data_IF_874203504889
#
_entry.id   IF_874203504889
#
_cell.length_a   1.000
_cell.length_b   1.000
_cell.length_c   1.000
_cell.angle_alpha   90.00
_cell.angle_beta   90.00
_cell.angle_gamma   90.00
#
_symmetry.space_group_name_H-M   'P 1'
#
loop_
_entity.id
_entity.type
_entity.pdbx_description
1 polymer ?
#
# COMPACT_ATOMS: atom_id res chain seq x y z
N UNK A 1 -4.77 -11.20 -27.60
CA UNK A 1 -4.82 -11.18 -26.05
C UNK A 1 -3.66 -10.34 -25.46
N UNK A 2 -4.00 -9.29 -25.39
CA UNK A 2 -2.99 -8.99 -24.02
C UNK A 2 -2.70 -9.67 -23.11
N UNK A 3 -1.90 -10.07 -22.49
CA UNK A 3 -1.86 -10.40 -20.93
C UNK A 3 -2.39 -9.72 -19.93
N UNK A 4 -3.32 -10.41 -19.01
CA UNK A 4 -4.69 -9.32 -18.40
C UNK A 4 -3.31 -9.78 -17.50
N UNK A 5 -1.89 -8.80 -17.04
CA UNK A 5 -1.33 -8.96 -15.75
C UNK A 5 -1.75 -8.60 -14.66
N UNK A 6 -2.23 -9.71 -13.97
CA UNK A 6 -3.17 -9.04 -13.16
C UNK A 6 -1.81 -8.22 -11.99
N UNK A 7 -2.61 -6.92 -11.92
CA UNK A 7 -1.70 -6.31 -11.05
C UNK A 7 -1.22 -6.42 -9.82
N UNK A 8 -1.18 -7.15 -9.22
CA UNK A 8 -0.71 -8.20 -7.99
C UNK A 8 0.90 -8.70 -8.25
N UNK A 9 0.81 -9.39 -9.97
CA UNK A 9 2.02 -9.95 -10.07
C UNK A 9 2.89 -9.08 -10.62
N UNK A 10 2.53 -7.52 -11.07
CA UNK A 10 3.38 -6.94 -11.51
C UNK A 10 3.90 -5.93 -10.16
N UNK A 11 3.36 -5.80 -9.02
CA UNK A 11 3.64 -5.05 -8.50
C UNK A 11 4.65 -6.27 -7.50
N UNK A 12 4.24 -7.11 -7.59
CA UNK A 12 5.72 -8.25 -6.99
C UNK A 12 6.94 -7.74 -7.55
N UNK A 13 6.69 -8.21 -9.06
CA UNK A 13 7.76 -7.94 -9.77
C UNK A 13 8.74 -6.86 -9.52
N UNK A 14 7.56 -5.63 -9.68
CA UNK A 14 8.50 -4.14 -9.19
C UNK A 14 9.28 -4.05 -8.10
N UNK A 15 8.05 -4.52 -6.97
CA UNK A 15 8.78 -4.30 -5.74
C UNK A 15 10.05 -5.63 -5.45
N UNK A 16 9.88 -6.56 -5.73
CA UNK A 16 10.71 -7.43 -6.32
C UNK A 16 12.19 -6.80 -6.23
N UNK A 17 12.49 -6.15 -7.08
CA UNK A 17 14.40 -5.24 -7.20
C UNK A 17 14.04 -3.86 -6.29
N UNK A 18 12.92 -3.67 -5.78
CA UNK A 18 13.40 -2.04 -4.72
C UNK A 18 13.67 -2.43 -3.54
N UNK A 19 14.19 -1.43 -3.02
CA UNK A 19 14.13 -1.65 -1.24
C UNK A 19 13.79 -1.81 -0.35
N UNK A 20 14.10 -2.12 0.58
CA UNK A 20 13.17 -2.91 1.99
C UNK A 20 12.52 -1.34 2.21
N UNK A 21 11.18 -1.08 2.56
CA UNK A 21 10.18 0.15 2.83
C UNK A 21 9.73 0.83 1.27
N UNK A 22 10.28 0.09 0.31
CA UNK A 22 9.42 0.49 -0.94
C UNK A 22 7.92 0.33 -0.94
N UNK A 23 6.86 0.62 -1.58
CA UNK A 23 5.78 0.37 -1.88
C UNK A 23 4.75 0.79 -2.51
N UNK A 24 3.70 -0.10 -3.19
CA UNK A 24 3.10 0.51 -4.03
C UNK A 24 1.27 0.60 -3.41
N UNK A 25 0.58 1.47 -3.85
CA UNK A 25 -0.88 1.43 -3.12
C UNK A 25 -1.51 1.50 -4.51
N UNK A 26 -2.56 0.52 -4.61
CA UNK A 26 -3.62 0.31 -5.74
C UNK A 26 -4.71 0.37 -5.25
N UNK A 27 -5.91 0.09 -6.57
CA UNK A 27 -7.35 -0.46 -5.53
C UNK A 27 -7.62 -1.86 -5.95
N UNK A 28 -8.08 -2.04 -4.79
CA UNK A 28 -8.58 -3.05 -4.41
C UNK A 28 -9.50 -3.98 -5.58
N UNK A 29 -8.76 -4.77 -6.28
CA UNK A 29 -9.61 -5.80 -7.41
C UNK A 29 -10.74 -6.76 -6.48
N UNK A 30 -10.69 -6.93 -5.34
CA UNK A 30 -11.20 -7.58 -4.53
C UNK A 30 -12.79 -7.16 -3.67
N UNK A 31 -12.29 -6.18 -3.55
CA UNK A 31 -13.43 -4.76 -2.79
C UNK A 31 -13.56 -3.29 -3.45
N UNK A 32 -14.17 -3.51 -4.02
CA UNK A 32 -14.65 -2.01 -4.76
C UNK A 32 -14.70 -1.06 -3.43
N UNK A 33 -13.75 0.30 -3.50
CA UNK A 33 -13.77 1.36 -2.42
C UNK A 33 -12.81 1.62 -1.49
N UNK A 34 -12.38 0.15 -1.85
CA UNK A 34 -11.13 -0.37 -0.53
C UNK A 34 -9.54 0.13 -1.21
N UNK A 35 -8.41 0.27 -1.10
CA UNK A 35 -7.13 -0.02 -1.60
C UNK A 35 -6.17 -0.60 -0.97
N UNK A 36 -5.23 -1.58 -1.83
CA UNK A 36 -4.51 -2.71 -1.00
C UNK A 36 -3.44 -2.24 -1.47
N UNK A 37 -2.51 -1.84 -0.22
CA UNK A 37 -0.97 -1.61 0.05
C UNK A 37 0.30 -2.73 -0.06
N UNK A 38 1.16 -2.76 -0.95
CA UNK A 38 2.07 -3.35 -1.01
C UNK A 38 3.44 -3.28 -0.45
N UNK A 39 3.76 -3.77 0.20
CA UNK A 39 5.14 -3.37 1.12
C UNK A 39 6.23 -4.22 1.13
N UNK A 40 7.42 -3.54 0.37
CA UNK A 40 8.58 -4.95 0.33
C UNK A 40 8.89 -4.51 1.83
N UNK A 41 9.30 -5.81 2.65
CA UNK A 41 9.85 -6.43 3.70
C UNK A 41 10.91 -6.89 3.70
N UNK A 42 11.32 -6.77 5.17
CA UNK A 42 13.15 -8.03 4.99
C UNK A 42 12.04 -9.32 4.62
N UNK A 43 12.91 -10.39 4.27
CA UNK A 43 12.74 -11.55 4.10
C UNK A 43 12.53 -12.30 5.04
N UNK A 44 12.91 -11.40 6.44
CA UNK A 44 12.58 -12.29 7.54
C UNK A 44 11.29 -12.66 7.84
N UNK A 45 10.67 -11.69 7.87
CA UNK A 45 9.27 -11.39 8.01
C UNK A 45 8.27 -12.04 7.20
N UNK A 46 8.86 -12.13 5.75
CA UNK A 46 7.70 -12.58 4.48
C UNK A 46 9.10 -13.39 3.80
N UNK A 47 8.87 -14.65 3.52
CA UNK A 47 9.49 -15.13 2.05
C UNK A 47 9.40 -14.73 1.06
N UNK A 48 9.02 -14.20 0.76
CA UNK A 48 8.30 -13.23 -0.62
C UNK A 48 9.16 -12.26 -0.61
N UNK A 49 9.60 -11.54 1.08
CA UNK A 49 10.24 -10.34 1.38
C UNK A 49 8.83 -9.25 0.79
N UNK A 50 7.69 -9.45 0.46
CA UNK A 50 6.31 -8.76 0.17
C UNK A 50 5.24 -9.06 1.13
N UNK A 51 4.90 -7.98 1.81
CA UNK A 51 3.50 -8.15 2.37
C UNK A 51 2.56 -7.12 1.94
N UNK A 52 1.09 -7.68 1.62
CA UNK A 52 0.22 -6.89 1.48
C UNK A 52 -0.99 -6.67 2.43
N UNK A 53 -1.10 -5.69 2.06
CA UNK A 53 -2.16 -4.89 3.08
C UNK A 53 -3.71 -4.16 2.90
N UNK A 54 -4.83 -4.40 3.07
CA UNK A 54 -6.08 -4.13 3.06
C UNK A 54 -6.33 -2.29 3.72
N UNK A 55 -6.21 -1.18 2.63
CA UNK A 55 -6.64 0.22 3.54
C UNK A 55 -7.57 0.02 3.08
N UNK A 56 -8.74 0.01 4.59
CA UNK A 56 -10.90 0.27 4.41
C UNK A 56 -10.67 1.81 4.02
N UNK A 57 -11.43 2.21 3.34
CA UNK A 57 -12.60 3.46 3.93
C UNK A 57 -13.34 3.38 4.98
N UNK A 58 -13.60 4.37 5.52
CA UNK A 58 -14.60 4.20 6.72
C UNK A 58 -14.71 5.88 6.46
N UNK A 59 -16.03 5.79 7.65
CA UNK A 59 -16.74 7.10 7.58
C UNK A 59 -15.85 8.36 7.79
N UNK A 60 -14.75 8.54 8.34
CA UNK A 60 -13.58 9.45 9.10
C UNK A 60 -12.17 9.44 8.30
N UNK A 61 -12.14 8.74 7.09
CA UNK A 61 -11.18 8.83 6.88
C UNK A 61 -10.48 7.35 5.99
N UNK A 62 -9.35 7.03 6.32
CA UNK A 62 -8.90 5.36 5.86
C UNK A 62 -7.96 4.65 7.56
N UNK A 63 -8.00 3.43 6.84
CA UNK A 63 -7.25 2.53 8.12
C UNK A 63 -6.78 1.29 7.15
N UNK A 64 -5.79 1.05 7.87
CA UNK A 64 -5.00 -0.35 7.50
C UNK A 64 -6.11 -1.58 8.07
N UNK A 65 -6.17 -2.39 7.51
CA UNK A 65 -6.94 -3.16 8.42
C UNK A 65 -6.35 -4.56 9.10
N UNK A 66 -7.28 -4.12 10.67
CA UNK A 66 -6.49 -4.76 11.47
C UNK A 66 -5.45 -3.87 12.65
N UNK A 67 -5.38 -2.73 12.07
CA UNK A 67 -4.94 -1.54 12.97
C UNK A 67 -5.95 -0.59 13.35
N UNK A 68 -5.90 -0.28 14.93
CA UNK A 68 -7.24 0.74 15.34
C UNK A 68 -6.48 2.04 14.82
N UNK A 69 -5.26 2.29 14.34
CA UNK A 69 -5.27 3.95 13.77
C UNK A 69 -6.01 4.35 12.64
N UNK A 70 -6.90 5.63 12.46
CA UNK A 70 -6.85 6.04 11.31
C UNK A 70 -6.83 7.51 10.88
N UNK A 71 -7.14 7.61 9.30
CA UNK A 71 -6.23 8.98 9.11
C UNK A 71 -7.26 9.43 8.20
N UNK A 72 -7.09 11.22 8.21
CA UNK A 72 -7.92 11.36 7.15
C UNK A 72 -7.85 11.56 5.84
N UNK A 73 -6.91 10.98 5.42
CA UNK A 73 -6.29 10.84 4.05
C UNK A 73 -5.43 9.77 3.96
N UNK A 74 -4.98 9.39 2.38
CA UNK A 74 -4.11 8.02 2.44
C UNK A 74 -3.26 8.57 2.29
N UNK A 75 -2.62 10.18 1.46
CA UNK A 75 -1.67 10.48 2.35
C UNK A 75 -0.87 10.22 3.42
N UNK A 76 -1.58 10.99 4.31
CA UNK A 76 -1.47 11.17 5.93
C UNK A 76 -1.25 9.91 6.66
N UNK A 77 -1.72 8.55 6.09
CA UNK A 77 -1.45 7.07 6.31
C UNK A 77 -0.17 6.86 5.82
N UNK A 78 0.11 7.18 4.92
CA UNK A 78 1.25 6.59 4.19
C UNK A 78 2.64 7.80 4.58
N UNK A 79 2.39 9.19 5.07
CA UNK A 79 3.64 9.44 5.35
C UNK A 79 3.70 9.03 6.99
N UNK A 80 2.42 9.63 7.99
CA UNK A 80 2.67 8.66 9.07
C UNK A 80 3.46 7.18 9.33
N UNK A 81 3.77 6.45 8.30
CA UNK A 81 3.86 4.79 8.42
C UNK A 81 5.15 4.93 8.03
N UNK A 82 5.52 6.27 6.85
CA UNK A 82 7.11 6.42 6.41
C UNK A 82 7.95 6.97 7.72
N UNK A 83 7.61 7.37 8.67
CA UNK A 83 8.48 8.08 9.80
C UNK A 83 8.14 6.86 11.27
N UNK A 84 6.98 6.50 10.99
CA UNK A 84 7.22 5.64 12.64
C UNK A 84 6.53 3.63 11.73
N UNK A 85 6.85 2.23 11.79
CA UNK A 85 6.30 1.55 11.52
C UNK A 85 4.90 0.96 11.81
N UNK A 86 4.88 1.50 13.35
CA UNK A 86 4.02 1.01 14.21
C UNK A 86 3.78 -0.10 14.42
N UNK A 87 2.63 -0.89 13.45
CA UNK A 87 2.20 -2.70 13.64
C UNK A 87 3.01 -2.73 12.00
N UNK A 88 3.34 -2.55 11.17
CA UNK A 88 4.78 -2.82 9.80
C UNK A 88 5.99 -3.19 9.99
N UNK A 89 6.37 -4.39 9.47
CA UNK A 89 7.71 -4.74 9.39
C UNK A 89 9.00 -3.80 9.65
N UNK A 90 8.53 -2.44 8.80
CA UNK A 90 9.67 -1.48 8.69
C UNK A 90 9.02 -0.34 8.02
N UNK A 91 9.02 0.77 7.80
CA UNK A 91 8.54 2.16 7.50
C UNK A 91 8.56 2.48 5.96
N UNK A 92 7.60 3.26 5.62
CA UNK A 92 7.27 3.36 3.98
C UNK A 92 8.36 4.19 3.45
N UNK A 93 9.26 4.04 2.41
CA UNK A 93 9.66 5.07 1.89
C UNK A 93 9.35 5.62 0.64
N UNK A 94 9.15 6.69 0.87
CA UNK A 94 8.33 7.77 0.07
C UNK A 94 9.02 8.21 -1.40
N UNK A 95 10.67 7.98 -1.42
CA UNK A 95 11.30 7.89 -2.40
C UNK A 95 10.68 7.60 -3.85
N UNK A 96 9.23 6.93 -3.95
CA UNK A 96 9.12 6.14 -5.22
C UNK A 96 7.39 6.85 -4.77
N UNK A 97 6.85 7.09 -3.73
CA UNK A 97 4.93 7.34 -3.51
C UNK A 97 4.89 8.73 -4.89
N UNK A 98 4.78 8.42 -5.47
CA UNK A 98 4.24 9.42 -6.66
C UNK A 98 2.67 9.86 -6.68
N UNK A 99 2.54 10.96 -5.10
CA UNK A 99 1.11 11.60 -5.19
C UNK A 99 -0.28 11.59 -6.29
N UNK A 100 0.47 11.24 -7.67
CA UNK A 100 -0.29 11.44 -8.32
C UNK A 100 -1.57 10.13 -8.88
N UNK A 101 -1.64 9.86 -7.42
CA UNK A 101 -3.07 9.28 -7.45
C UNK A 101 -4.47 10.58 -7.51
N UNK A 102 -4.48 11.03 -8.73
CA UNK A 102 -5.21 11.83 -8.63
C UNK A 102 -6.59 11.52 -8.70
N UNK A 103 -7.48 12.58 -7.94
CA UNK A 103 -8.57 13.02 -7.22
C UNK A 103 -9.65 11.90 -8.64
N UNK A 104 -10.46 10.63 -8.38
CA UNK A 104 -11.35 10.67 -8.73
C UNK A 104 -12.45 10.53 -7.92
N UNK A 105 -12.80 12.08 -7.51
CA UNK A 105 -13.66 12.69 -7.50
C UNK A 105 -14.68 12.60 -7.93
N UNK A 106 -15.36 11.58 -8.54
CA UNK A 106 -16.62 12.12 -9.75
C UNK A 106 -17.36 12.99 -9.02
N UNK A 107 -18.04 14.08 -9.51
CA UNK A 107 -18.76 14.73 -9.43
C UNK A 107 -19.23 15.34 -10.69
#
# INVERSE_FOLDING_TARGET
PVPNFNSREITLEVLSQEPVGAFMVRESTTKPGCFALSLRVPKEFHHLGIAHYLILRTAKGYKIKGFTKEFSSLTSLITHHSVMPELLPCTLSLHRYNPNFEKSDSS
#
